data_IF_778023559682
#
_entry.id   IF_778023559682
#
_cell.length_a   1.000
_cell.length_b   1.000
_cell.length_c   1.000
_cell.angle_alpha   90.00
_cell.angle_beta   90.00
_cell.angle_gamma   90.00
#
_symmetry.space_group_name_H-M   'P 1'
#
loop_
_entity.id
_entity.type
_entity.pdbx_description
1 polymer ?
#
# COMPACT_ATOMS: atom_id res chain seq x y z
N UNK A 1 11.15 -20.97 15.12
CA UNK A 1 10.22 -21.01 14.80
C UNK A 1 8.84 -19.69 15.28
N UNK A 2 9.57 -18.39 15.39
CA UNK A 2 8.76 -17.62 16.32
C UNK A 2 8.39 -16.06 16.28
N UNK A 3 8.74 -16.15 14.88
CA UNK A 3 7.79 -15.09 14.38
C UNK A 3 6.57 -14.82 13.57
N UNK A 4 5.42 -15.00 13.36
CA UNK A 4 3.97 -15.65 13.24
C UNK A 4 3.62 -14.62 13.50
N UNK A 5 3.70 -13.36 14.49
CA UNK A 5 2.74 -12.44 14.52
C UNK A 5 3.69 -11.38 14.83
N UNK A 6 4.45 -10.71 13.63
CA UNK A 6 4.85 -9.30 13.98
C UNK A 6 3.83 -8.56 14.24
N UNK A 7 3.29 -7.48 14.82
CA UNK A 7 2.20 -6.12 14.72
C UNK A 7 3.28 -5.27 14.19
N UNK A 8 2.58 -4.36 12.77
CA UNK A 8 3.50 -3.67 12.12
C UNK A 8 2.60 -2.22 12.99
N UNK A 9 3.06 -1.60 13.64
CA UNK A 9 2.66 -0.20 14.63
C UNK A 9 1.92 0.89 12.90
N UNK A 10 1.27 1.79 13.79
CA UNK A 10 1.29 2.90 13.40
C UNK A 10 2.10 3.85 12.69
N UNK A 11 2.46 4.69 11.43
CA UNK A 11 3.64 4.99 10.92
C UNK A 11 4.52 3.86 9.96
N UNK A 12 3.88 3.08 10.55
CA UNK A 12 5.00 1.73 9.53
C UNK A 12 4.17 1.48 8.41
N UNK A 13 4.81 0.57 7.21
CA UNK A 13 4.89 1.06 5.72
C UNK A 13 3.52 -0.45 5.26
N UNK A 14 2.34 -0.21 4.83
CA UNK A 14 1.94 -1.74 4.02
C UNK A 14 2.23 -1.75 2.68
N UNK A 15 2.56 -2.83 1.95
CA UNK A 15 2.99 -2.87 0.64
C UNK A 15 1.52 -3.24 -0.10
N UNK A 16 1.28 -3.06 -1.31
CA UNK A 16 0.00 -3.24 -2.05
C UNK A 16 0.57 -4.19 -3.49
N UNK A 17 0.03 -4.85 -3.65
CA UNK A 17 0.33 -5.34 -5.16
C UNK A 17 -0.96 -4.88 -6.10
N UNK A 18 -0.94 -4.22 -6.50
CA UNK A 18 -2.35 -4.08 -7.44
C UNK A 18 -2.81 -2.32 -7.10
N UNK A 19 -2.97 -1.91 -8.64
CA UNK A 19 -2.97 -0.06 -8.81
C UNK A 19 -4.48 0.27 -8.59
N UNK A 20 -5.50 -0.90 -8.70
CA UNK A 20 -7.10 -0.53 -9.05
C UNK A 20 -7.43 -0.12 -7.41
N UNK A 21 -8.91 0.01 -8.12
CA UNK A 21 -10.05 0.23 -6.84
C UNK A 21 -9.72 -0.20 -5.78
N UNK A 22 -9.57 -1.43 -5.49
CA UNK A 22 -9.24 -1.89 -4.37
C UNK A 22 -8.63 -1.34 -3.26
N UNK A 23 -7.12 -1.30 -4.05
CA UNK A 23 -6.05 -1.00 -3.41
C UNK A 23 -5.98 0.45 -3.11
N UNK A 24 -6.90 1.31 -3.68
CA UNK A 24 -7.01 2.58 -3.43
C UNK A 24 -8.26 2.94 -2.25
N UNK A 25 -9.15 2.19 -2.02
CA UNK A 25 -9.89 2.43 -0.75
C UNK A 25 -9.02 1.46 0.65
N UNK A 26 -8.01 0.59 0.37
CA UNK A 26 -7.39 -0.21 1.33
C UNK A 26 -6.29 0.61 1.66
N UNK A 27 -5.49 1.57 0.74
CA UNK A 27 -4.65 2.44 1.22
C UNK A 27 -5.63 3.80 1.64
N UNK A 28 -6.82 4.07 1.18
CA UNK A 28 -7.46 5.53 2.29
C UNK A 28 -8.00 4.63 3.99
N UNK A 29 -8.26 3.59 4.16
CA UNK A 29 -8.55 2.84 5.11
C UNK A 29 -6.66 2.86 6.21
N UNK A 30 -6.05 2.38 5.43
CA UNK A 30 -4.77 2.39 6.11
C UNK A 30 -4.11 3.76 6.48
N UNK A 31 -4.02 4.74 5.60
CA UNK A 31 -4.01 6.46 6.22
C UNK A 31 -4.40 7.06 6.94
N UNK A 32 -5.78 6.82 6.93
CA UNK A 32 -6.63 6.57 8.27
C UNK A 32 -6.57 6.13 9.73
N UNK A 33 -5.50 5.15 9.42
CA UNK A 33 -4.86 4.08 10.64
C UNK A 33 -3.28 4.71 10.91
N UNK A 34 -3.06 6.16 10.34
CA UNK A 34 -1.77 6.19 10.49
C UNK A 34 -0.73 5.54 9.77
N UNK A 35 -0.97 4.32 8.52
CA UNK A 35 0.08 4.08 8.15
C UNK A 35 0.23 4.95 6.64
N UNK A 36 1.66 4.39 6.12
CA UNK A 36 1.90 4.45 4.52
C UNK A 36 1.73 3.78 3.80
N UNK A 37 1.27 4.07 2.85
CA UNK A 37 0.99 2.63 1.92
C UNK A 37 2.61 2.88 0.62
N UNK A 38 2.71 2.00 0.07
CA UNK A 38 3.48 2.00 -1.11
C UNK A 38 2.75 0.84 -2.05
N UNK A 39 2.49 1.06 -3.30
CA UNK A 39 1.85 0.59 -4.14
C UNK A 39 3.22 -0.10 -5.27
N UNK A 40 2.51 -1.14 -5.84
CA UNK A 40 3.41 -1.88 -6.52
C UNK A 40 2.45 -2.05 -8.08
N UNK A 41 2.64 -1.52 -9.18
CA UNK A 41 1.91 -1.33 -10.28
C UNK A 41 2.34 -1.04 -11.84
N UNK A 42 1.68 -1.58 -12.58
CA UNK A 42 2.59 -1.67 -13.83
C UNK A 42 1.83 0.03 -14.21
N UNK A 43 1.06 0.29 -14.13
CA UNK A 43 0.12 1.52 -14.49
C UNK A 43 0.82 2.99 -13.86
N UNK A 44 1.09 3.67 -14.45
CA UNK A 44 1.82 5.05 -14.04
C UNK A 44 0.69 5.89 -13.37
N UNK A 45 -0.39 5.81 -13.48
CA UNK A 45 -1.74 6.79 -13.10
C UNK A 45 -3.11 5.84 -12.48
N UNK A 46 -2.05 4.97 -11.35
CA UNK A 46 -2.99 4.23 -11.18
C UNK A 46 -3.96 4.56 -9.51
N UNK A 47 -5.39 4.48 -9.61
CA UNK A 47 -5.80 5.32 -8.49
C UNK A 47 -5.39 4.94 -7.39
N UNK A 48 -4.65 3.76 -7.51
CA UNK A 48 -3.89 3.65 -5.58
C UNK A 48 -2.80 4.16 -6.02
N UNK A 49 -1.96 4.60 -6.77
CA UNK A 49 -0.97 5.40 -6.11
C UNK A 49 -0.79 6.69 -5.90
N UNK A 50 -2.60 7.22 -6.84
CA UNK A 50 -2.33 8.66 -6.29
C UNK A 50 -3.13 8.88 -4.73
N UNK A 51 -3.30 8.29 -4.37
CA UNK A 51 -3.50 7.62 -2.61
C UNK A 51 -2.52 7.33 -1.44
N UNK A 52 -1.59 7.03 -2.16
CA UNK A 52 -0.35 6.60 -1.82
C UNK A 52 1.09 7.51 -1.34
N UNK A 53 1.69 6.81 0.11
CA UNK A 53 2.71 7.46 0.17
C UNK A 53 4.36 7.40 -0.60
N UNK A 54 4.43 6.28 -1.46
CA UNK A 54 4.79 5.96 -2.43
C UNK A 54 4.41 5.03 -3.26
N UNK A 55 4.63 4.70 -4.59
CA UNK A 55 4.36 4.13 -5.68
C UNK A 55 5.55 3.55 -6.44
N UNK A 56 5.96 2.35 -6.92
CA UNK A 56 7.30 1.82 -7.79
C UNK A 56 5.86 1.26 -9.27
N UNK A 57 6.45 1.88 -10.19
CA UNK A 57 5.94 1.36 -11.53
C UNK A 57 6.82 0.37 -12.35
N UNK A 58 6.00 -1.06 -12.36
CA UNK A 58 6.81 -1.95 -12.72
C UNK A 58 6.34 -3.00 -13.29
N UNK A 59 6.44 -4.33 -14.08
CA UNK A 59 5.55 -5.52 -14.65
C UNK A 59 5.90 -6.44 -13.23
N UNK A 60 4.53 -7.08 -13.12
CA UNK A 60 4.61 -8.06 -12.25
C UNK A 60 4.52 -9.05 -12.69
#
# INVERSE_FOLDING_TARGET
>A
MTDRFKVVPPGGTIGIVGGGQLGRMAALCAAAMGYRCHIFCPDTDSPAAQVSAKATVASY
#
